data_IF_872914842034
#
_entry.id   IF_872914842034
#
_cell.length_a   1.000
_cell.length_b   1.000
_cell.length_c   1.000
_cell.angle_alpha   90.00
_cell.angle_beta   90.00
_cell.angle_gamma   90.00
#
_symmetry.space_group_name_H-M   'P 1'
#
loop_
_entity.id
_entity.type
_entity.pdbx_description
1 polymer ?
#
# COMPACT_ATOMS: atom_id res chain seq x y z
N UNK A 1 13.62 4.16 -2.11
CA UNK A 1 14.33 5.69 -1.93
C UNK A 1 12.71 5.97 -1.75
N UNK A 2 12.39 6.82 -0.40
CA UNK A 2 10.82 7.21 -0.20
C UNK A 2 11.23 8.63 -1.02
N UNK A 3 10.45 8.53 -1.90
CA UNK A 3 10.02 9.99 -2.02
C UNK A 3 9.43 10.73 -1.56
N UNK A 4 10.00 12.08 -1.08
CA UNK A 4 9.41 13.04 -0.25
C UNK A 4 8.16 13.53 -0.73
N UNK A 5 7.07 13.38 0.28
CA UNK A 5 5.54 13.58 -0.87
C UNK A 5 5.85 15.14 -0.40
N UNK A 6 6.53 16.19 -0.17
CA UNK A 6 6.89 17.77 -0.72
C UNK A 6 7.77 17.42 -2.33
N UNK A 7 7.98 16.48 -2.19
CA UNK A 7 9.10 16.40 -3.67
C UNK A 7 8.17 16.27 -4.86
N UNK A 8 7.53 15.03 -4.22
CA UNK A 8 6.41 14.64 -5.49
C UNK A 8 5.25 15.70 -5.69
N UNK A 9 5.12 16.56 -4.79
CA UNK A 9 3.90 17.89 -4.71
C UNK A 9 4.33 18.77 -5.64
N UNK A 10 6.19 19.61 -5.75
CA UNK A 10 6.78 20.28 -5.99
C UNK A 10 6.63 19.82 -7.44
N UNK A 11 7.16 18.56 -7.71
CA UNK A 11 7.26 18.19 -9.21
C UNK A 11 5.72 17.89 -10.19
N UNK A 12 4.85 17.83 -9.03
CA UNK A 12 3.06 17.76 -9.32
C UNK A 12 3.06 19.59 -10.38
N UNK A 13 3.64 20.34 -9.27
CA UNK A 13 3.32 21.97 -9.69
C UNK A 13 4.00 22.26 -10.70
N UNK A 14 5.30 21.74 -10.59
CA UNK A 14 6.01 22.36 -11.81
C UNK A 14 5.63 21.74 -13.59
N UNK A 15 5.00 20.08 -13.02
CA UNK A 15 4.35 19.39 -14.52
C UNK A 15 3.10 20.57 -14.97
N UNK A 16 2.47 21.02 -13.85
CA UNK A 16 1.56 22.16 -14.26
C UNK A 16 1.61 23.22 -15.22
N UNK A 17 2.92 23.78 -14.48
CA UNK A 17 3.33 25.11 -14.90
C UNK A 17 3.53 25.09 -16.62
N UNK A 18 4.56 23.82 -16.36
CA UNK A 18 4.92 23.25 -18.12
C UNK A 18 4.03 22.81 -19.36
N UNK A 19 2.27 22.98 -18.65
CA UNK A 19 1.38 22.92 -19.14
C UNK A 19 0.92 24.49 -19.97
N UNK A 20 1.43 25.14 -19.28
CA UNK A 20 0.86 27.04 -19.59
C UNK A 20 1.99 27.10 -20.93
N UNK A 21 3.26 26.99 -21.06
CA UNK A 21 4.02 27.23 -21.82
C UNK A 21 3.95 26.41 -22.94
N UNK A 22 2.95 25.51 -23.63
CA UNK A 22 2.78 25.34 -24.47
C UNK A 22 4.10 23.74 -24.96
N UNK A 23 4.50 23.86 -23.62
CA UNK A 23 5.51 22.10 -23.84
C UNK A 23 5.07 20.98 -23.00
N UNK A 24 3.66 20.34 -24.06
CA UNK A 24 2.83 19.68 -23.34
C UNK A 24 3.95 18.16 -23.25
N UNK A 25 4.83 17.74 -24.41
CA UNK A 25 5.64 16.62 -24.01
C UNK A 25 6.62 16.76 -23.17
N UNK A 26 7.25 17.99 -22.49
CA UNK A 26 7.69 18.20 -20.75
C UNK A 26 6.92 17.78 -19.46
N UNK A 27 5.67 18.44 -19.82
CA UNK A 27 4.90 17.94 -19.05
C UNK A 27 4.22 16.84 -18.48
N UNK A 28 4.33 15.94 -20.08
CA UNK A 28 3.66 14.79 -19.84
C UNK A 28 4.78 13.72 -19.02
N UNK A 29 5.69 14.23 -19.27
CA UNK A 29 7.04 13.11 -19.04
C UNK A 29 7.32 13.76 -17.38
N UNK A 30 6.90 14.43 -16.82
CA UNK A 30 6.93 14.90 -15.31
C UNK A 30 5.95 13.80 -14.53
N UNK A 31 4.45 14.50 -15.23
CA UNK A 31 3.91 13.90 -14.97
C UNK A 31 3.47 12.26 -14.84
N UNK A 32 3.77 11.68 -15.74
CA UNK A 32 4.20 10.12 -15.79
C UNK A 32 4.95 9.72 -14.97
N UNK A 33 6.17 10.04 -14.56
CA UNK A 33 7.27 9.99 -13.13
C UNK A 33 6.41 10.49 -12.48
N UNK A 34 5.99 11.93 -11.96
CA UNK A 34 5.20 11.76 -10.33
C UNK A 34 3.90 10.36 -10.63
N UNK A 35 3.53 10.25 -11.40
CA UNK A 35 2.25 8.99 -11.19
C UNK A 35 2.89 7.80 -10.91
N UNK A 36 3.68 7.15 -11.71
CA UNK A 36 4.77 6.16 -11.42
C UNK A 36 5.33 5.78 -10.10
N UNK A 37 6.06 7.16 -9.61
CA UNK A 37 6.50 7.11 -8.44
C UNK A 37 5.45 7.22 -7.21
N UNK A 38 4.18 8.38 -7.26
CA UNK A 38 3.14 8.18 -6.37
C UNK A 38 2.61 6.78 -6.58
N UNK A 39 2.35 6.11 -7.72
CA UNK A 39 1.81 4.53 -7.60
C UNK A 39 2.69 3.58 -6.88
N UNK A 40 4.28 4.35 -6.62
CA UNK A 40 5.01 3.20 -5.96
C UNK A 40 4.93 3.46 -3.96
N UNK A 41 4.70 4.66 -4.09
CA UNK A 41 4.27 4.81 -2.87
C UNK A 41 3.01 4.43 -1.68
N UNK A 42 3.48 3.84 -0.52
CA UNK A 42 2.71 2.37 0.28
C UNK A 42 1.65 2.66 0.61
N UNK A 43 0.96 3.89 0.72
CA UNK A 43 -0.43 4.44 0.94
C UNK A 43 -1.33 4.06 0.03
N UNK A 44 -0.58 4.05 -1.08
CA UNK A 44 -1.47 4.14 -2.38
C UNK A 44 -1.76 2.70 -2.63
N UNK A 45 -0.52 1.72 -2.68
CA UNK A 45 -0.26 0.37 -2.77
C UNK A 45 -1.10 -0.24 -1.80
N UNK A 46 -1.44 0.13 -0.66
CA UNK A 46 -2.63 -0.09 0.41
C UNK A 46 -3.84 0.03 0.08
N UNK A 47 -4.22 0.77 -0.53
CA UNK A 47 -5.64 1.72 -0.96
C UNK A 47 -5.60 0.71 -2.15
N UNK A 48 -4.73 0.38 -2.96
CA UNK A 48 -5.47 -0.43 -4.17
C UNK A 48 -5.28 -2.62 -3.56
N UNK A 49 -4.55 -2.63 -2.96
CA UNK A 49 -4.98 -3.83 -1.92
C UNK A 49 -6.04 -4.24 -1.32
N UNK A 50 -6.65 -3.42 -0.98
CA UNK A 50 -8.11 -2.87 0.01
C UNK A 50 -8.80 -2.90 -0.96
N UNK A 51 -8.48 -2.59 -1.71
CA UNK A 51 -9.94 -2.58 -3.17
C UNK A 51 -10.05 -3.88 -3.74
N UNK A 52 -8.65 -4.35 -4.03
CA UNK A 52 -8.76 -5.83 -4.09
C UNK A 52 -9.19 -6.57 -3.74
N UNK A 53 -8.68 -6.65 -1.98
CA UNK A 53 -9.70 -7.69 -0.87
C UNK A 53 -11.43 -7.67 -1.00
N UNK A 54 -11.78 -6.23 -1.31
CA UNK A 54 -13.26 -6.05 -1.06
C UNK A 54 -14.04 -6.85 -2.77
N UNK A 55 -13.14 -6.67 -3.60
CA UNK A 55 -13.22 -7.33 -4.97
C UNK A 55 -12.93 -8.36 -5.12
N UNK A 56 -12.68 -9.61 -4.16
CA UNK A 56 -12.29 -10.79 -3.97
C UNK A 56 -11.34 -11.27 -4.55
N UNK A 57 -10.73 -10.39 -4.87
CA UNK A 57 -9.43 -10.65 -5.86
C UNK A 57 -7.59 -10.89 -4.71
N UNK A 58 -8.19 -11.40 -3.93
CA UNK A 58 -6.90 -12.30 -3.00
C UNK A 58 -5.58 -12.22 -2.93
N UNK A 59 -5.90 -13.05 -4.28
CA UNK A 59 -4.28 -13.33 -4.51
C UNK A 59 -3.33 -12.01 -4.97
N UNK A 60 -4.23 -10.88 -6.21
CA UNK A 60 -3.65 -9.31 -5.85
C UNK A 60 -3.17 -8.94 -5.00
N UNK A 61 -4.22 -8.61 -3.91
CA UNK A 61 -4.26 -7.86 -2.79
C UNK A 61 -2.94 -8.89 -2.26
N UNK A 62 -2.62 -10.10 -1.54
CA UNK A 62 -1.30 -10.23 -1.61
C UNK A 62 -0.39 -10.36 -1.68
N UNK A 63 -0.43 -10.35 -3.12
CA UNK A 63 0.85 -10.09 -4.03
C UNK A 63 1.07 -8.49 -4.09
N UNK A 64 0.34 -7.55 -3.95
CA UNK A 64 0.62 -6.07 -3.87
C UNK A 64 1.33 -6.28 -2.30
N UNK A 65 0.61 -6.53 -1.04
CA UNK A 65 0.77 -6.57 0.44
C UNK A 65 2.24 -7.14 0.72
N UNK A 66 2.35 -8.65 0.44
CA UNK A 66 4.14 -9.29 0.84
C UNK A 66 4.39 -8.89 -0.19
N UNK A 67 4.71 -8.59 -1.54
CA UNK A 67 6.04 -8.70 -2.63
C UNK A 67 6.58 -7.28 -2.58
N UNK A 68 5.43 -5.96 -2.39
CA UNK A 68 5.82 -5.26 -2.67
C UNK A 68 5.78 -4.22 -1.51
N UNK A 69 4.68 -4.00 -0.88
CA UNK A 69 4.95 -3.25 0.15
C UNK A 69 6.12 -4.22 1.44
N UNK A 70 5.28 -5.23 2.15
CA UNK A 70 6.48 -5.62 3.06
C UNK A 70 8.11 -6.09 2.97
N UNK A 71 8.14 -6.11 1.80
CA UNK A 71 9.93 -6.18 0.71
C UNK A 71 10.29 -4.93 0.63
N UNK A 72 10.06 -3.50 1.05
CA UNK A 72 10.27 -2.34 1.23
C UNK A 72 10.10 -1.72 2.77
N UNK A 73 8.91 -2.12 3.45
CA UNK A 73 8.54 -2.10 4.53
C UNK A 73 9.08 -3.36 5.64
N UNK A 74 9.10 -4.34 6.12
CA UNK A 74 9.06 -5.13 6.19
C UNK A 74 8.12 -5.09 7.69
N UNK A 75 7.91 -4.00 8.30
CA UNK A 75 7.63 -3.50 9.81
C UNK A 75 6.23 -3.08 9.41
N UNK A 76 5.46 -2.69 7.99
CA UNK A 76 4.61 -1.98 8.12
C UNK A 76 3.11 -2.74 8.45
N UNK A 77 2.75 -2.30 9.98
CA UNK A 77 1.45 -2.87 10.69
C UNK A 77 0.38 -3.17 9.71
N UNK A 78 0.10 -2.22 9.18
CA UNK A 78 -1.17 -2.39 8.15
C UNK A 78 -1.12 -3.24 7.27
N UNK A 79 0.08 -3.34 6.32
CA UNK A 79 -0.02 -4.35 5.72
C UNK A 79 0.18 -6.07 5.82
N UNK A 80 0.38 -5.79 7.27
CA UNK A 80 0.40 -7.32 7.67
C UNK A 80 -0.76 -7.60 8.15
N UNK A 81 -1.74 -6.74 8.32
CA UNK A 81 -2.90 -6.80 8.72
C UNK A 81 -3.77 -6.80 7.61
N UNK A 82 -3.78 -6.47 6.69
CA UNK A 82 -4.68 -6.53 5.60
C UNK A 82 -4.12 -8.21 4.68
N UNK A 83 -3.27 -8.41 5.03
CA UNK A 83 -2.09 -9.41 4.09
C UNK A 83 -2.83 -10.56 5.32
N UNK A 84 -2.85 -10.34 6.54
CA UNK A 84 -3.77 -11.30 7.41
C UNK A 84 -5.27 -11.97 6.57
N UNK A 85 -5.87 -10.95 6.55
CA UNK A 85 -7.11 -11.23 6.29
C UNK A 85 -7.47 -11.54 4.52
N UNK A 86 -6.58 -11.09 3.66
CA UNK A 86 -6.40 -11.78 2.46
C UNK A 86 -6.20 -13.28 2.60
N UNK A 87 -5.14 -13.54 3.42
CA UNK A 87 -4.81 -15.01 3.59
C UNK A 87 -5.73 -15.76 4.50
N UNK A 88 -6.76 -15.20 5.69
CA UNK A 88 -7.69 -15.66 6.20
C UNK A 88 -8.61 -16.36 5.01
N UNK A 89 -9.13 -15.32 3.79
CA UNK A 89 -10.34 -15.31 2.85
C UNK A 89 -9.73 -16.57 2.06
N UNK A 90 -8.29 -16.93 1.82
CA UNK A 90 -7.86 -17.84 0.79
C UNK A 90 -7.87 -19.01 1.87
N UNK A 91 -8.35 -19.28 2.63
CA UNK A 91 -8.05 -20.77 3.57
C UNK A 91 -6.50 -20.84 4.37
N UNK A 92 -5.40 -19.87 4.29
CA UNK A 92 -4.44 -19.63 4.61
C UNK A 92 -4.18 -19.47 6.01
N UNK A 93 -4.78 -20.39 7.04
CA UNK A 93 -5.27 -19.30 8.51
C UNK A 93 -3.47 -19.40 9.17
N UNK A 94 -3.13 -20.61 9.05
CA UNK A 94 -1.89 -20.42 9.67
C UNK A 94 -0.73 -19.20 9.70
N UNK A 95 -1.14 -18.69 8.41
CA UNK A 95 0.48 -18.11 7.72
C UNK A 95 -0.61 -16.56 8.63
N UNK A 96 -1.66 -16.54 7.90
CA UNK A 96 -2.50 -15.23 8.53
C UNK A 96 -2.42 -14.90 10.48
N UNK A 97 -2.35 -16.07 10.82
CA UNK A 97 -1.99 -16.44 12.65
C UNK A 97 -0.93 -15.63 13.16
N UNK A 98 -0.32 -15.93 12.01
CA UNK A 98 1.10 -15.10 12.75
C UNK A 98 1.68 -14.14 12.40
N UNK A 99 0.80 -13.88 11.23
CA UNK A 99 0.60 -11.95 10.77
C UNK A 99 0.19 -11.43 11.85
N UNK A 100 -1.11 -11.72 12.45
CA UNK A 100 -2.34 -11.30 13.52
C UNK A 100 -1.78 -10.99 14.98
N UNK A 101 -0.35 -12.15 14.86
CA UNK A 101 0.32 -11.96 16.66
C UNK A 101 1.18 -11.42 16.77
N UNK A 102 2.19 -10.60 14.80
CA UNK A 102 2.46 -9.60 15.06
C UNK A 102 1.88 -8.77 15.24
N UNK A 103 0.77 -8.57 14.58
CA UNK A 103 -0.02 -6.76 14.50
C UNK A 103 -0.23 -6.53 16.11
N UNK A 104 -0.96 -7.91 16.49
CA UNK A 104 -1.50 -7.28 17.81
C UNK A 104 -0.30 -6.76 18.83
N UNK A 105 0.98 -7.38 18.73
CA UNK A 105 1.71 -6.86 19.88
C UNK A 105 2.53 -5.50 19.28
N UNK A 106 2.53 -4.93 18.37
CA UNK A 106 3.38 -3.95 17.39
C UNK A 106 2.63 -2.86 16.47
N UNK A 107 0.84 -3.19 16.48
CA UNK A 107 0.47 -2.44 15.84
C UNK A 107 -0.24 -0.93 16.71
N UNK A 108 -0.84 -0.12 15.95
CA UNK A 108 -1.34 1.00 16.41
C UNK A 108 -2.98 0.31 17.15
N UNK A 109 -3.77 1.28 18.04
CA UNK A 109 -4.94 0.76 18.79
C UNK A 109 -5.61 -0.19 18.07
N UNK A 110 -5.78 0.73 16.75
CA UNK A 110 -7.24 -0.06 15.81
C UNK A 110 -6.67 -0.88 15.45
N UNK A 111 -5.58 -1.32 14.40
CA UNK A 111 -5.28 -2.58 14.44
C UNK A 111 -4.97 -3.50 15.11
N UNK A 112 -4.45 -3.23 16.14
CA UNK A 112 -4.27 -4.33 17.55
C UNK A 112 -5.26 -5.24 17.50
N UNK A 113 -7.12 -3.95 17.44
CA UNK A 113 -8.66 -4.31 17.59
C UNK A 113 -8.95 -5.89 16.55
N UNK A 114 -8.75 -5.65 15.29
CA UNK A 114 -8.69 -5.93 13.99
C UNK A 114 -7.81 -7.04 14.38
N UNK A 115 -6.88 -7.43 14.60
CA UNK A 115 -5.47 -8.50 15.06
C UNK A 115 -6.19 -9.41 15.80
N UNK A 116 -6.43 -9.40 17.30
CA UNK A 116 -7.39 -10.16 18.14
C UNK A 116 -8.68 -10.41 17.45
N UNK A 117 -9.44 -9.38 16.99
CA UNK A 117 -10.66 -10.38 16.25
C UNK A 117 -10.78 -11.80 15.37
N UNK A 118 -9.40 -11.65 14.63
CA UNK A 118 -8.86 -12.78 13.71
C UNK A 118 -8.74 -13.76 14.76
N UNK A 119 -7.78 -13.61 15.98
CA UNK A 119 -7.03 -14.69 16.60
C UNK A 119 -8.02 -15.53 17.59
N UNK A 120 -9.45 -14.53 17.80
CA UNK A 120 -10.09 -15.26 18.31
C UNK A 120 -11.52 -16.58 17.68
N UNK A 121 -11.09 -15.67 16.43
CA UNK A 121 -12.06 -16.66 15.43
C UNK A 121 -11.91 -18.00 14.88
#
# INVERSE_FOLDING_TARGET
MNPDVELLRIMSQVGYLTCFRSDAKRSQLIMDGVSAIGREQIPIKIGVAVADLYAGRYDQAISILRDQILVEDPNHMSAKCFLGIALTQKGKKSDAKELFEEVAVHGNQDEKIIAVAYLNN
#
